data_IF_799854579361
#
_entry.id   IF_799854579361
#
_cell.length_a   1.000
_cell.length_b   1.000
_cell.length_c   1.000
_cell.angle_alpha   90.00
_cell.angle_beta   90.00
_cell.angle_gamma   90.00
#
_symmetry.space_group_name_H-M   'P 1'
#
loop_
_entity.id
_entity.type
_entity.pdbx_description
1 polymer ?
#
# COMPACT_ATOMS: atom_id res chain seq x y z
N UNK A 1 -22.24 48.92 23.94
CA UNK A 1 -21.42 48.40 22.72
C UNK A 1 -20.47 47.42 23.27
N UNK A 2 -19.78 47.31 23.95
CA UNK A 2 -18.54 45.90 24.69
C UNK A 2 -19.77 44.66 24.30
N UNK A 3 -20.98 44.77 24.95
CA UNK A 3 -22.18 43.57 25.07
C UNK A 3 -22.28 43.04 23.64
N UNK A 4 -22.33 44.08 22.15
CA UNK A 4 -22.55 43.70 20.88
C UNK A 4 -21.08 43.01 20.95
N UNK A 5 -20.26 43.54 20.87
CA UNK A 5 -18.52 43.33 20.56
C UNK A 5 -18.78 41.42 21.04
N UNK A 6 -18.40 41.75 22.48
CA UNK A 6 -18.53 40.10 23.19
C UNK A 6 -19.41 39.36 22.39
N UNK A 7 -20.72 39.52 21.74
CA UNK A 7 -21.71 38.95 21.64
C UNK A 7 -21.34 38.72 20.37
N UNK A 8 -20.43 39.23 19.50
CA UNK A 8 -19.94 39.17 17.60
C UNK A 8 -19.12 38.16 17.90
N UNK A 9 -18.21 38.45 19.20
CA UNK A 9 -17.03 37.55 18.83
C UNK A 9 -17.25 36.13 19.57
N UNK A 10 -17.75 36.15 20.01
CA UNK A 10 -18.61 34.55 20.45
C UNK A 10 -19.23 33.81 18.82
N UNK A 11 -20.23 34.56 18.25
CA UNK A 11 -20.82 34.30 17.12
C UNK A 11 -19.42 33.64 16.17
N UNK A 12 -18.34 34.89 16.42
CA UNK A 12 -17.70 34.79 15.06
C UNK A 12 -16.73 33.30 15.48
N UNK A 13 -15.97 33.54 16.69
CA UNK A 13 -15.72 31.76 17.68
C UNK A 13 -16.24 30.49 16.95
N UNK A 14 -17.65 30.45 17.26
CA UNK A 14 -18.74 29.09 16.90
C UNK A 14 -18.45 28.83 15.35
N UNK A 15 -18.80 30.15 14.20
CA UNK A 15 -18.46 29.75 12.87
C UNK A 15 -17.42 29.41 12.69
N UNK A 16 -16.03 30.12 13.13
CA UNK A 16 -15.00 29.33 12.86
C UNK A 16 -14.36 28.17 13.48
N UNK A 17 -15.56 27.84 14.28
CA UNK A 17 -15.31 26.24 14.91
C UNK A 17 -16.23 25.70 13.73
N UNK A 18 -17.12 25.66 13.81
CA UNK A 18 -18.26 25.55 12.58
C UNK A 18 -17.22 24.69 11.26
N UNK A 19 -16.65 25.75 10.38
CA UNK A 19 -15.58 26.29 9.36
C UNK A 19 -14.63 24.89 8.90
N UNK A 20 -14.07 24.61 10.98
CA UNK A 20 -12.95 23.55 11.00
C UNK A 20 -13.44 22.46 11.13
N UNK A 21 -14.83 22.06 11.63
CA UNK A 21 -14.89 20.72 11.56
C UNK A 21 -15.79 20.55 10.46
N UNK A 22 -16.22 20.78 9.07
CA UNK A 22 -16.74 20.90 7.53
C UNK A 22 -15.24 20.50 7.50
N UNK A 23 -14.44 21.19 7.40
CA UNK A 23 -12.81 21.36 6.92
C UNK A 23 -12.38 20.05 7.11
N UNK A 24 -12.53 19.15 7.95
CA UNK A 24 -11.86 18.43 8.97
C UNK A 24 -12.56 16.68 8.89
N UNK A 25 -13.61 17.27 8.47
CA UNK A 25 -15.02 16.34 7.88
C UNK A 25 -14.68 15.68 6.92
N UNK A 26 -14.92 16.64 5.52
CA UNK A 26 -14.46 17.01 4.19
C UNK A 26 -13.15 15.84 4.01
N UNK A 27 -12.19 16.34 4.73
CA UNK A 27 -10.66 15.77 4.66
C UNK A 27 -10.67 13.89 4.78
N UNK A 28 -11.15 13.76 6.12
CA UNK A 28 -11.36 12.45 6.79
C UNK A 28 -12.19 11.63 5.58
N UNK A 29 -13.14 12.07 5.13
CA UNK A 29 -13.78 11.36 4.11
C UNK A 29 -13.05 11.04 3.21
N UNK A 30 -12.93 11.82 2.24
CA UNK A 30 -11.58 11.73 1.15
C UNK A 30 -10.44 10.82 1.64
N UNK A 31 -9.87 10.64 2.12
CA UNK A 31 -8.88 10.50 3.53
C UNK A 31 -9.11 8.99 3.25
N UNK A 32 -10.87 8.39 3.86
CA UNK A 32 -10.94 6.84 4.38
C UNK A 32 -11.52 6.49 2.43
N UNK A 33 -12.01 7.59 1.57
CA UNK A 33 -12.13 6.98 0.07
C UNK A 33 -10.80 6.41 -0.43
N UNK A 34 -9.82 7.27 -0.29
CA UNK A 34 -8.23 6.79 -0.81
C UNK A 34 -7.91 5.46 0.14
N UNK A 35 -8.06 5.40 1.27
CA UNK A 35 -7.68 4.39 2.27
C UNK A 35 -8.20 3.00 1.66
N UNK A 36 -9.52 3.11 1.10
CA UNK A 36 -10.07 1.93 0.35
C UNK A 36 -9.80 1.93 -1.00
N UNK A 37 -9.57 2.79 -1.88
CA UNK A 37 -9.29 2.60 -2.99
C UNK A 37 -8.20 1.82 -3.07
N UNK A 38 -6.72 2.02 -2.42
CA UNK A 38 -5.69 0.99 -2.02
C UNK A 38 -5.77 -0.08 -1.87
N UNK A 39 -7.00 -0.29 -0.69
CA UNK A 39 -6.88 -2.13 -0.22
C UNK A 39 -7.95 -2.57 -1.44
N UNK A 40 -8.57 -2.09 -2.15
CA UNK A 40 -8.91 -2.63 -3.55
C UNK A 40 -8.09 -2.79 -4.35
N UNK A 41 -7.17 -1.54 -4.70
CA UNK A 41 -5.97 -1.78 -5.20
C UNK A 41 -4.70 -3.07 -5.04
N UNK A 42 -4.58 -3.25 -3.98
CA UNK A 42 -3.70 -4.00 -3.39
C UNK A 42 -4.61 -5.79 -3.76
N UNK A 43 -5.42 -5.88 -3.42
CA UNK A 43 -5.87 -6.42 -3.21
C UNK A 43 -6.53 -7.50 -4.80
N UNK A 44 -6.40 -6.50 -5.80
CA UNK A 44 -6.79 -7.27 -7.24
C UNK A 44 -5.35 -7.06 -7.48
N UNK A 45 -4.49 -6.45 -7.39
CA UNK A 45 -2.75 -6.45 -8.16
C UNK A 45 -2.14 -7.65 -7.58
N UNK A 46 -2.41 -8.56 -6.21
CA UNK A 46 -1.65 -9.25 -5.67
C UNK A 46 -2.32 -10.88 -6.57
N UNK A 47 -3.19 -10.57 -6.99
CA UNK A 47 -3.64 -11.71 -8.22
C UNK A 47 -3.39 -11.85 -9.04
N UNK A 48 -2.00 -10.82 -9.82
CA UNK A 48 -1.86 -10.95 -11.10
C UNK A 48 -0.10 -11.81 -10.71
N UNK A 49 -0.15 -13.12 -11.06
CA UNK A 49 0.74 -14.17 -11.06
C UNK A 49 1.15 -14.36 -12.34
N UNK A 50 2.64 -14.13 -12.15
CA UNK A 50 3.37 -14.82 -13.13
C UNK A 50 3.36 -16.61 -13.33
N UNK A 51 2.34 -16.18 -14.27
CA UNK A 51 2.05 -18.29 -14.48
C UNK A 51 3.20 -18.89 -15.19
N UNK A 52 4.21 -18.11 -16.04
CA UNK A 52 5.22 -18.64 -16.56
C UNK A 52 6.46 -18.89 -15.18
N UNK A 53 6.30 -17.82 -14.58
CA UNK A 53 7.55 -18.94 -13.28
C UNK A 53 7.18 -19.30 -12.38
N UNK A 54 5.79 -19.21 -12.03
CA UNK A 54 5.12 -20.08 -11.09
C UNK A 54 4.80 -21.45 -11.25
N UNK A 55 4.60 -21.99 -12.17
CA UNK A 55 4.24 -23.10 -13.04
C UNK A 55 4.63 -24.48 -11.92
N UNK A 56 5.90 -24.43 -11.30
CA UNK A 56 6.16 -25.60 -10.59
C UNK A 56 5.29 -25.34 -9.26
N UNK A 57 5.45 -23.93 -8.64
CA UNK A 57 4.93 -23.36 -7.42
C UNK A 57 3.34 -23.27 -7.45
N UNK A 58 2.82 -23.20 -8.50
CA UNK A 58 1.42 -23.79 -8.48
C UNK A 58 0.85 -25.62 -8.78
N UNK A 59 1.98 -26.12 -9.44
CA UNK A 59 1.35 -27.90 -9.31
C UNK A 59 1.79 -28.34 -7.83
N UNK A 60 2.70 -27.76 -7.06
CA UNK A 60 2.80 -28.68 -5.60
C UNK A 60 1.83 -28.46 -4.88
N UNK A 61 1.18 -29.29 -4.66
CA UNK A 61 -0.48 -29.15 -4.22
C UNK A 61 0.17 -29.10 -2.56
N UNK A 62 0.73 -29.55 -1.40
CA UNK A 62 0.33 -29.67 -0.09
C UNK A 62 2.00 -30.53 0.29
N UNK A 63 2.31 -29.49 1.86
CA UNK A 63 3.51 -30.09 2.28
C UNK A 63 2.44 -31.25 2.78
N UNK A 64 3.52 -32.78 2.96
CA UNK A 64 2.53 -33.93 2.82
C UNK A 64 3.25 -33.81 4.45
N UNK A 65 4.00 -33.06 5.54
CA UNK A 65 4.14 -33.46 6.59
C UNK A 65 3.39 -32.46 7.44
N UNK A 66 3.32 -31.06 6.85
CA UNK A 66 2.30 -29.98 7.28
C UNK A 66 0.92 -29.92 7.16
N UNK A 67 0.52 -30.55 5.88
CA UNK A 67 -0.50 -30.28 5.58
C UNK A 67 -1.07 -28.98 4.75
N UNK A 68 -0.29 -27.78 5.19
CA UNK A 68 -0.19 -26.19 4.79
C UNK A 68 0.04 -26.77 2.83
N UNK A 69 -0.20 -25.32 2.35
CA UNK A 69 -0.45 -24.99 1.32
C UNK A 69 1.24 -24.70 0.92
N UNK A 70 2.33 -25.67 -0.21
CA UNK A 70 3.03 -24.88 -0.57
C UNK A 70 2.80 -23.79 -1.75
N UNK A 71 3.35 -22.25 -1.48
CA UNK A 71 2.68 -21.58 -2.14
C UNK A 71 4.30 -20.86 -2.62
N UNK A 72 5.72 -21.68 -2.35
CA UNK A 72 6.90 -21.81 -2.54
C UNK A 72 6.95 -21.40 -4.26
N UNK A 73 8.02 -20.35 -5.13
CA UNK A 73 7.87 -20.53 -6.27
C UNK A 73 6.58 -19.79 -7.14
N UNK A 74 5.44 -19.12 -5.98
CA UNK A 74 4.29 -18.18 -7.21
C UNK A 74 5.17 -16.84 -6.89
N UNK A 75 5.13 -16.07 -8.13
CA UNK A 75 5.33 -14.88 -8.51
C UNK A 75 4.69 -13.80 -8.72
N UNK A 76 4.23 -13.00 -8.45
CA UNK A 76 3.72 -11.80 -8.54
C UNK A 76 4.47 -11.30 -9.73
N UNK A 77 3.81 -10.78 -11.42
CA UNK A 77 4.20 -10.09 -12.13
C UNK A 77 4.23 -8.75 -11.83
N UNK A 78 5.66 -8.25 -11.41
CA UNK A 78 5.10 -6.35 -10.89
C UNK A 78 4.59 -5.75 -11.90
N UNK A 79 5.04 -5.75 -13.05
CA UNK A 79 5.11 -4.99 -14.43
C UNK A 79 2.88 -5.39 -14.28
N UNK A 80 2.27 -6.02 -14.58
CA UNK A 80 0.67 -6.31 -14.93
C UNK A 80 0.06 -5.83 -13.08
N UNK A 81 0.62 -6.50 -12.31
CA UNK A 81 0.37 -5.54 -11.40
C UNK A 81 0.50 -4.37 -10.68
N UNK A 82 1.24 -3.91 -10.94
CA UNK A 82 1.50 -2.10 -11.19
C UNK A 82 0.10 -1.56 -11.84
N UNK A 83 0.04 -1.76 -13.07
CA UNK A 83 -1.10 -1.43 -14.19
C UNK A 83 -2.34 -1.81 -13.67
N UNK A 84 -2.53 -3.42 -13.03
CA UNK A 84 -3.82 -3.34 -12.28
C UNK A 84 -4.22 -2.71 -10.91
N UNK A 85 -3.25 -2.26 -10.02
CA UNK A 85 -2.82 -1.41 -9.26
C UNK A 85 -3.71 -0.27 -9.45
N UNK A 86 -2.68 0.55 -10.31
CA UNK A 86 -2.96 1.83 -10.90
C UNK A 86 -4.62 1.87 -11.67
N UNK A 87 -5.11 0.76 -12.27
CA UNK A 87 -6.06 0.82 -12.87
C UNK A 87 -7.53 0.57 -11.95
N UNK A 88 -7.36 -0.39 -11.10
CA UNK A 88 -8.42 0.30 -9.83
C UNK A 88 -8.24 1.16 -8.98
N UNK A 89 -6.72 1.59 -8.48
CA UNK A 89 -7.05 2.55 -7.80
C UNK A 89 -7.76 3.69 -8.42
N UNK A 90 -7.69 4.15 -9.96
CA UNK A 90 -8.06 5.06 -10.57
C UNK A 90 -9.72 5.38 -10.79
N UNK A 91 -10.11 3.83 -10.87
CA UNK A 91 -11.31 3.57 -11.19
C UNK A 91 -12.33 3.69 -9.36
N UNK A 92 -11.39 3.43 -8.68
CA UNK A 92 -12.34 3.89 -7.09
C UNK A 92 -11.97 5.26 -6.24
N UNK A 93 -11.03 5.85 -7.38
CA UNK A 93 -10.62 6.95 -6.60
C UNK A 93 -10.85 8.12 -7.80
N UNK A 94 -11.36 9.71 -7.29
CA UNK A 94 -11.82 10.63 -7.91
C UNK A 94 -10.29 10.81 -8.80
N UNK A 95 -9.91 10.88 -10.24
CA UNK A 95 -9.00 11.39 -10.89
C UNK A 95 -8.28 12.70 -10.48
N UNK A 96 -9.12 13.60 -10.20
CA UNK A 96 -8.94 15.11 -9.90
C UNK A 96 -8.49 15.39 -8.89
N UNK A 97 -8.67 14.52 -7.80
CA UNK A 97 -8.02 14.55 -6.79
C UNK A 97 -6.31 13.65 -6.33
N UNK A 98 -6.17 12.98 -7.16
CA UNK A 98 -4.52 12.11 -6.56
C UNK A 98 -4.16 11.47 -7.80
N UNK A 99 -3.00 12.37 -8.50
CA UNK A 99 -2.05 10.99 -9.35
C UNK A 99 -0.67 11.01 -8.48
N UNK A 100 -1.48 9.59 -8.35
CA UNK A 100 0.02 8.89 -7.36
C UNK A 100 1.00 8.20 -8.67
N UNK A 101 0.57 8.27 -9.62
CA UNK A 101 1.59 6.94 -10.68
C UNK A 101 3.29 7.66 -10.41
N UNK A 102 3.55 8.96 -9.49
CA UNK A 102 5.12 9.06 -9.96
C UNK A 102 5.49 8.93 -8.63
N UNK A 103 4.66 8.69 -7.26
CA UNK A 103 4.44 8.73 -5.99
C UNK A 103 4.52 7.21 -5.74
N UNK A 104 4.01 6.29 -6.50
CA UNK A 104 3.93 5.08 -6.22
C UNK A 104 5.46 3.65 -5.69
N UNK A 105 5.35 3.21 -5.24
CA UNK A 105 6.07 2.34 -4.91
C UNK A 105 5.59 0.70 -4.39
N UNK A 106 6.11 0.10 -5.23
CA UNK A 106 5.35 -1.46 -5.06
C UNK A 106 6.68 -2.72 -4.82
N UNK A 107 6.32 -3.32 -3.92
CA UNK A 107 7.19 -4.30 -3.64
C UNK A 107 6.20 -5.63 -4.00
N UNK A 108 6.90 -6.56 -4.37
CA UNK A 108 6.07 -8.04 -4.43
C UNK A 108 7.14 -8.74 -3.84
N UNK A 109 6.61 -9.63 -2.63
CA UNK A 109 7.36 -11.11 -2.11
C UNK A 109 7.03 -12.29 -2.75
N UNK A 110 8.03 -13.75 -2.43
CA UNK A 110 7.50 -14.70 -2.57
C UNK A 110 8.92 -15.48 -2.03
N UNK A 111 8.18 -16.76 -1.80
CA UNK A 111 8.82 -17.53 -1.36
C UNK A 111 9.58 -18.78 -1.90
N UNK A 112 11.07 -18.88 -1.48
CA UNK A 112 11.88 -19.68 -2.30
C UNK A 112 13.07 -20.45 -1.40
N UNK A 113 12.73 -21.84 -0.78
CA UNK A 113 13.58 -22.86 -0.07
C UNK A 113 13.50 -21.93 0.93
N UNK A 114 14.23 -21.56 1.72
CA UNK A 114 14.22 -21.16 2.70
C UNK A 114 14.17 -19.80 3.09
N UNK A 115 14.36 -19.14 1.92
CA UNK A 115 14.60 -17.37 1.77
C UNK A 115 13.08 -16.92 1.28
N UNK A 116 13.35 -15.12 1.54
CA UNK A 116 12.03 -14.76 0.85
C UNK A 116 12.98 -14.16 -0.43
N UNK A 117 12.23 -13.84 -1.82
CA UNK A 117 12.59 -12.72 -2.55
C UNK A 117 11.74 -11.97 -2.54
N UNK A 118 11.89 -10.97 -3.10
CA UNK A 118 11.15 -9.43 -3.23
C UNK A 118 11.66 -8.89 -4.68
N UNK A 119 10.91 -8.22 -4.93
CA UNK A 119 10.95 -7.35 -6.41
C UNK A 119 10.21 -5.90 -5.94
N UNK A 120 11.38 -4.58 -5.55
CA UNK A 120 10.88 -3.53 -5.57
C UNK A 120 10.57 -2.65 -6.94
N UNK A 121 9.52 -2.50 -7.44
CA UNK A 121 9.49 -1.31 -9.11
C UNK A 121 9.10 -0.14 -8.06
N UNK A 122 9.75 1.12 -8.65
CA UNK A 122 9.35 2.13 -8.63
C UNK A 122 8.46 2.84 -9.57
N UNK A 123 7.35 3.87 -9.43
CA UNK A 123 7.35 4.57 -10.46
C UNK A 123 8.01 5.29 -11.73
N UNK A 124 9.60 5.29 -11.06
CA UNK A 124 10.45 5.18 -12.51
C UNK A 124 10.60 4.33 -13.46
N UNK A 125 10.03 3.23 -13.53
CA UNK A 125 10.28 2.04 -14.02
C UNK A 125 11.80 1.03 -13.43
N UNK A 126 11.91 1.35 -12.85
CA UNK A 126 13.14 0.67 -11.92
C UNK A 126 12.92 -0.81 -11.47
N UNK A 127 13.69 -1.48 -11.38
CA UNK A 127 12.71 -2.48 -10.91
C UNK A 127 14.25 -3.17 -9.91
N UNK A 128 14.27 -3.54 -8.79
CA UNK A 128 15.25 -3.69 -7.94
C UNK A 128 14.98 -5.28 -7.33
N UNK A 129 15.55 -6.10 -7.17
CA UNK A 129 15.45 -7.93 -6.81
C UNK A 129 16.58 -8.12 -6.03
N UNK A 130 16.15 -8.70 -5.15
CA UNK A 130 17.09 -9.20 -3.74
C UNK A 130 16.60 -10.23 -3.05
N UNK A 131 16.86 -10.72 -1.77
CA UNK A 131 16.34 -11.88 -1.56
C UNK A 131 17.11 -11.48 0.51
N UNK A 132 16.10 -11.96 1.39
CA UNK A 132 16.47 -11.99 2.64
C UNK A 132 16.22 -13.28 3.20
N UNK A 133 17.14 -13.54 4.31
CA UNK A 133 17.05 -14.63 5.23
C UNK A 133 15.89 -14.72 5.90
N UNK A 134 15.14 -13.42 6.22
CA UNK A 134 14.14 -13.28 7.26
C UNK A 134 12.91 -12.40 6.64
N UNK A 135 11.39 -12.95 6.58
CA UNK A 135 10.34 -12.17 5.80
C UNK A 135 10.61 -10.84 6.78
N UNK A 136 10.93 -10.50 8.29
CA UNK A 136 10.97 -9.55 8.99
C UNK A 136 11.87 -8.39 8.21
N UNK A 137 13.15 -8.77 7.49
CA UNK A 137 13.62 -7.20 6.95
C UNK A 137 13.30 -6.89 5.57
N UNK A 138 11.89 -7.55 4.89
CA UNK A 138 11.18 -7.01 4.10
C UNK A 138 11.07 -5.71 4.10
N UNK A 139 10.68 -4.88 5.52
CA UNK A 139 10.25 -4.05 5.67
C UNK A 139 11.47 -2.93 6.15
N UNK A 140 12.22 -3.57 6.18
CA UNK A 140 13.67 -2.53 6.30
C UNK A 140 14.23 -2.16 4.68
N UNK A 141 14.21 -3.45 3.70
CA UNK A 141 14.70 -3.10 2.19
C UNK A 141 13.43 -2.20 1.65
N UNK A 142 12.23 -2.01 2.09
CA UNK A 142 11.40 -1.34 1.45
C UNK A 142 11.46 0.17 2.09
N UNK A 143 11.92 0.31 3.32
CA UNK A 143 12.02 1.65 3.72
C UNK A 143 13.68 2.07 3.26
N UNK A 144 15.02 1.33 2.72
CA UNK A 144 15.87 1.32 1.86
C UNK A 144 15.32 1.81 0.90
N UNK A 145 14.35 1.10 -0.18
CA UNK A 145 14.11 1.98 -1.57
C UNK A 145 13.33 2.73 -1.26
N UNK A 146 12.55 3.36 0.02
CA UNK A 146 12.17 4.67 -0.18
C UNK A 146 13.42 5.82 -0.38
N UNK A 147 13.76 5.29 1.38
CA UNK A 147 15.04 6.60 1.45
C UNK A 147 15.43 7.02 -0.08
N UNK A 148 16.38 5.63 -0.81
CA UNK A 148 16.76 6.04 -2.13
C UNK A 148 16.16 6.36 -2.83
N UNK A 149 14.82 6.51 -2.94
CA UNK A 149 14.15 6.96 -4.28
C UNK A 149 13.15 8.54 -3.69
N UNK A 150 13.43 8.50 -2.52
CA UNK A 150 12.47 10.18 -1.87
C UNK A 150 13.66 10.69 -1.51
N UNK A 151 15.28 10.80 -1.46
CA UNK A 151 16.23 11.52 -0.49
C UNK A 151 15.85 12.76 0.60
N UNK A 152 14.71 13.35 -0.09
CA UNK A 152 15.08 14.95 0.26
C UNK A 152 13.51 14.71 1.69
N UNK A 153 13.27 13.93 1.89
CA UNK A 153 12.33 13.75 2.98
C UNK A 153 12.84 13.44 4.18
N UNK A 154 13.45 14.69 4.99
CA UNK A 154 14.10 14.50 6.43
C UNK A 154 13.16 14.35 7.61
N UNK A 155 11.86 13.58 7.04
CA UNK A 155 10.47 12.97 7.71
C UNK A 155 11.09 11.56 8.55
N UNK A 156 11.94 11.76 9.32
CA UNK A 156 11.94 10.58 10.50
C UNK A 156 10.85 9.81 11.10
N UNK A 157 9.65 10.45 10.73
CA UNK A 157 8.40 10.08 11.19
C UNK A 157 7.81 9.17 10.08
N UNK A 158 8.44 9.05 8.75
CA UNK A 158 8.19 8.37 7.52
C UNK A 158 8.63 6.90 7.36
N UNK A 159 9.03 6.33 8.85
CA UNK A 159 9.20 4.94 8.20
C UNK A 159 7.89 3.93 8.35
N UNK A 160 7.86 3.48 7.19
CA UNK A 160 6.97 2.19 6.64
C UNK A 160 7.14 1.10 7.74
N UNK A 161 5.85 0.70 8.26
CA UNK A 161 5.38 -0.01 9.35
C UNK A 161 4.63 -0.96 8.70
N UNK A 162 5.16 -2.20 8.64
CA UNK A 162 3.98 -3.18 7.90
C UNK A 162 3.43 -3.56 8.98
N UNK A 163 2.12 -3.33 9.14
CA UNK A 163 1.06 -3.59 10.38
C UNK A 163 1.11 -2.74 11.01
N UNK A 164 1.90 -1.79 11.26
CA UNK A 164 1.48 -0.87 12.52
C UNK A 164 2.69 -0.96 13.85
N UNK A 165 3.21 -2.26 14.00
CA UNK A 165 3.99 -2.59 15.07
C UNK A 165 4.91 -3.37 14.36
N UNK A 166 6.04 -3.07 14.48
CA UNK A 166 7.59 -3.77 14.15
C UNK A 166 7.64 -5.15 15.31
N UNK A 167 7.19 -5.43 16.06
CA UNK A 167 6.93 -6.39 17.29
C UNK A 167 5.67 -7.09 16.78
N UNK A 168 4.97 -6.85 16.07
CA UNK A 168 3.76 -7.59 15.79
C UNK A 168 3.65 -8.45 14.03
N UNK A 169 4.96 -7.85 13.34
CA UNK A 169 5.00 -8.10 12.20
C UNK A 169 4.92 -9.23 11.64
N UNK A 170 3.81 -9.76 11.25
CA UNK A 170 3.31 -11.00 10.84
C UNK A 170 3.48 -11.49 9.34
N UNK A 171 4.96 -10.88 8.38
CA UNK A 171 5.28 -10.88 6.95
C UNK A 171 5.54 -12.37 7.24
N UNK A 172 4.70 -13.60 7.17
CA UNK A 172 4.73 -14.84 7.07
C UNK A 172 5.68 -14.91 5.42
N UNK A 173 6.21 -16.20 5.21
CA UNK A 173 7.02 -16.52 4.38
C UNK A 173 5.50 -17.14 3.73
N UNK A 174 5.52 -16.30 2.21
CA UNK A 174 4.35 -16.41 1.27
C UNK A 174 4.45 -15.38 -0.56
N UNK A 175 3.79 -15.04 -0.99
CA UNK A 175 3.34 -14.49 -2.04
C UNK A 175 2.50 -13.05 -1.38
N UNK A 176 3.07 -12.32 -1.89
CA UNK A 176 2.81 -10.26 -1.03
C UNK A 176 2.86 -9.72 -1.88
N UNK A 177 1.64 -8.58 -1.76
CA UNK A 177 2.13 -6.69 -2.52
C UNK A 177 1.94 -6.26 -1.68
N UNK A 178 2.38 -5.11 -1.29
CA UNK A 178 2.78 -4.32 -0.72
C UNK A 178 3.36 -2.78 -1.95
N UNK A 179 1.78 -2.03 -1.73
CA UNK A 179 2.04 -1.08 -2.20
C UNK A 179 1.83 0.50 -1.35
N UNK A 180 3.39 1.36 -1.37
CA UNK A 180 3.29 2.06 -0.90
C UNK A 180 3.41 3.77 -1.52
N UNK A 181 2.23 4.74 -1.08
CA UNK A 181 2.42 5.70 -2.08
C UNK A 181 2.46 7.15 -1.16
N UNK A 182 3.10 7.78 -1.76
CA UNK A 182 4.06 8.94 -1.11
C UNK A 182 2.92 10.70 -1.52
N UNK A 183 3.11 11.48 -0.54
CA UNK A 183 2.52 12.61 -1.01
C UNK A 183 1.19 12.70 -1.78
N UNK A 184 0.70 12.42 -0.89
CA UNK A 184 -1.02 12.26 -1.39
C UNK A 184 -0.99 13.78 -1.27
N UNK A 185 -1.98 14.29 -1.93
CA UNK A 185 -2.73 15.53 -1.25
C UNK A 185 -4.06 15.58 -1.09
N UNK A 186 -4.59 15.48 -0.19
CA UNK A 186 -6.02 16.20 0.06
C UNK A 186 -6.64 17.15 0.16
N UNK A 187 -7.44 18.13 -0.58
CA UNK A 187 -7.74 19.14 -0.31
C UNK A 187 -9.42 19.01 0.09
N UNK A 188 -9.68 19.50 1.92
CA UNK A 188 -10.65 19.96 2.38
C UNK A 188 -11.65 20.64 1.81
N UNK A 189 -12.28 21.40 2.63
CA UNK A 189 -12.82 22.78 2.11
C UNK A 189 -12.34 24.13 2.33
N UNK A 190 -11.17 24.01 2.95
CA UNK A 190 -10.07 25.01 2.84
C UNK A 190 -8.85 24.83 3.06
N UNK A 191 -8.15 23.82 3.20
CA UNK A 191 -6.94 23.02 3.93
C UNK A 191 -6.40 22.00 2.96
N UNK A 192 -5.16 21.97 2.22
CA UNK A 192 -4.70 20.75 1.76
C UNK A 192 -3.64 20.29 2.72
N UNK A 193 -3.94 18.90 3.07
CA UNK A 193 -2.99 18.01 3.59
C UNK A 193 -2.25 17.12 2.78
N UNK A 194 -0.82 16.96 3.07
CA UNK A 194 -0.06 15.76 2.71
C UNK A 194 0.10 14.31 3.04
N UNK A 195 -0.54 13.43 2.74
CA UNK A 195 -0.05 11.84 3.79
C UNK A 195 0.04 10.98 2.52
N UNK A 196 0.92 10.00 3.31
CA UNK A 196 1.18 9.22 3.01
C UNK A 196 0.79 7.77 3.39
N UNK A 197 0.75 7.09 2.49
CA UNK A 197 -0.36 5.37 2.87
C UNK A 197 0.55 4.48 2.25
N UNK A 198 0.54 3.84 2.83
CA UNK A 198 1.03 2.37 3.21
C UNK A 198 -0.14 0.83 3.34
N UNK A 199 -0.50 0.06 2.21
CA UNK A 199 -1.16 -1.30 2.26
C UNK A 199 -0.41 -2.45 2.02
N UNK A 200 -0.89 -3.48 2.50
CA UNK A 200 -0.10 -5.16 2.24
C UNK A 200 -1.56 -5.77 1.77
N UNK A 201 -1.32 -6.81 0.76
CA UNK A 201 -2.22 -7.61 0.86
C UNK A 201 -1.33 -9.05 0.32
N UNK A 202 -2.01 -10.08 0.64
CA UNK A 202 -1.36 -11.88 0.36
C UNK A 202 -2.11 -12.23 -0.88
N UNK A 203 -1.63 -12.94 -1.71
CA UNK A 203 -1.89 -13.19 -3.08
C UNK A 203 -3.35 -14.68 -2.19
N UNK A 204 -4.09 -14.76 -2.74
CA UNK A 204 -5.29 -15.42 -3.09
C UNK A 204 -5.41 -17.04 -3.93
N UNK A 205 -4.67 -17.63 -3.28
CA UNK A 205 -4.24 -18.48 -4.34
C UNK A 205 -5.11 -19.72 -4.55
N UNK A 206 -6.12 -19.41 -5.36
CA UNK A 206 -7.13 -20.06 -5.89
C UNK A 206 -6.29 -21.38 -6.76
N UNK A 207 -6.16 -22.63 -6.40
CA UNK A 207 -6.16 -23.53 -7.66
C UNK A 207 -6.73 -23.67 -9.00
N UNK A 208 -6.31 -23.38 -10.35
CA UNK A 208 -7.28 -24.02 -11.41
C UNK A 208 -8.06 -25.65 -10.62
N UNK A 209 -9.02 -25.91 -10.94
CA UNK A 209 -9.66 -27.03 -10.45
C UNK A 209 -9.10 -27.60 -12.27
N UNK A 210 -7.99 -28.80 -11.13
CA UNK A 210 -7.87 -30.18 -12.54
C UNK A 210 -9.08 -30.53 -12.42
N UNK A 211 -10.18 -30.13 -13.29
CA UNK A 211 -10.74 -31.07 -13.89
C UNK A 211 -11.21 -30.86 -15.59
N UNK A 212 -10.52 -31.66 -16.40
CA UNK A 212 -10.37 -32.58 -17.93
C UNK A 212 -10.27 -31.23 -18.69
#
# INVERSE_FOLDING_TARGET
MGVIFIGLTVTFLVVFAFVNIADYAVYTYKRNSISKAIDYAVTAAVQDIDRGKSFEGLAEGFDENTGRRLSDGVEIDIDRAEKTFLSVFNSNCNKEQTDISRNLLICATFARGQRVSYKIKKSSGEVVDGTVDSPTLIEDRINEAAKGYWPDSDDNSSRIAINGNPKTNMIERGTYLFAYIKCIRITGVFTERELTLSCFGGAKLDRANAQN
#
